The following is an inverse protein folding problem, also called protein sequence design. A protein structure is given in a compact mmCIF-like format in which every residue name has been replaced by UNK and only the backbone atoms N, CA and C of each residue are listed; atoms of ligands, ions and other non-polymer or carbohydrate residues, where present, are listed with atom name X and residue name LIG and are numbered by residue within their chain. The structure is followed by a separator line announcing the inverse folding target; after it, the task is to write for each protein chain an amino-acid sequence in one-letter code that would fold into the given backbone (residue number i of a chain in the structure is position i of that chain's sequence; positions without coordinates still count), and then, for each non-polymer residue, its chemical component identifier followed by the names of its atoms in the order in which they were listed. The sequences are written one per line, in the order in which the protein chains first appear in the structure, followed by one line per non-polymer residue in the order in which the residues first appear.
data_IF_907424929865
#
_entry.id   IF_907424929865
#
_cell.length_a   1.000
_cell.length_b   1.000
_cell.length_c   1.000
_cell.angle_alpha   90.00
_cell.angle_beta   90.00
_cell.angle_gamma   90.00
#
_symmetry.space_group_name_H-M   'P 1'
#
loop_
_entity.id
_entity.type
_entity.pdbx_description
1 polymer ?
#
# COMPACT_ATOMS: atom_id res chain seq x y z
N UNK A 1 -0.65 -25.04 10.94
CA UNK A 1 -1.99 -24.04 9.99
C UNK A 1 -1.35 -22.95 9.72
N UNK A 2 -0.56 -22.26 10.20
CA UNK A 2 0.03 -20.78 9.62
C UNK A 2 1.03 -20.84 8.69
N UNK A 3 1.78 -21.90 8.62
CA UNK A 3 2.74 -22.43 8.05
C UNK A 3 1.99 -22.97 6.62
N UNK A 4 1.29 -23.95 6.66
CA UNK A 4 -0.06 -24.68 5.50
C UNK A 4 -0.56 -23.05 4.98
N UNK A 5 -0.85 -22.34 5.45
CA UNK A 5 -1.82 -21.12 4.89
C UNK A 5 -0.56 -20.49 4.11
N UNK A 6 0.52 -19.78 4.29
CA UNK A 6 1.44 -19.16 3.96
C UNK A 6 2.61 -20.24 2.65
N UNK A 7 1.93 -21.40 2.78
CA UNK A 7 2.46 -22.18 1.99
C UNK A 7 0.95 -22.13 0.54
N UNK A 8 -0.02 -22.15 0.60
CA UNK A 8 -1.13 -22.77 -0.04
C UNK A 8 -1.24 -21.51 -0.78
N UNK A 9 -1.48 -19.91 -0.01
CA UNK A 9 -1.60 -18.59 -0.57
C UNK A 9 -0.72 -18.40 -1.90
N UNK A 10 0.36 -18.69 -2.01
CA UNK A 10 0.93 -18.82 -3.42
C UNK A 10 0.70 -19.37 -4.56
N UNK A 11 -0.10 -20.21 -4.32
CA UNK A 11 -0.46 -21.76 -4.86
C UNK A 11 -1.71 -21.17 -5.72
N UNK A 12 -2.20 -20.28 -4.86
CA UNK A 12 -3.38 -19.94 -5.74
C UNK A 12 -3.88 -19.10 -6.00
N UNK A 13 -3.01 -17.48 -5.81
CA UNK A 13 -2.86 -16.38 -5.62
C UNK A 13 -1.00 -15.98 -6.84
N UNK A 14 -1.17 -16.68 -7.21
CA UNK A 14 -0.06 -16.79 -8.37
C UNK A 14 0.72 -15.48 -8.64
N UNK A 15 -0.19 -15.03 -9.55
CA UNK A 15 0.60 -13.04 -9.75
C UNK A 15 0.97 -12.32 -8.15
N UNK A 16 0.02 -12.54 -7.30
CA UNK A 16 -0.41 -11.29 -6.06
C UNK A 16 1.32 -12.04 -5.31
N UNK A 17 1.53 -13.23 -5.46
CA UNK A 17 3.02 -14.53 -4.80
C UNK A 17 4.26 -13.49 -5.57
N UNK A 18 4.15 -12.97 -7.22
CA UNK A 18 5.19 -12.60 -7.82
C UNK A 18 5.45 -10.97 -7.50
N UNK A 19 4.30 -10.25 -7.60
CA UNK A 19 4.52 -9.13 -7.53
C UNK A 19 4.71 -8.89 -5.58
N UNK A 20 4.66 -9.75 -4.95
CA UNK A 20 4.94 -9.52 -3.51
C UNK A 20 6.41 -9.67 -3.52
N UNK A 21 6.91 -10.72 -3.87
CA UNK A 21 8.48 -10.68 -4.23
C UNK A 21 9.36 -10.09 -4.49
N UNK A 22 8.59 -9.63 -6.08
CA UNK A 22 8.96 -8.35 -6.78
C UNK A 22 9.27 -7.05 -5.82
N UNK A 23 8.11 -6.56 -5.25
CA UNK A 23 8.28 -5.83 -4.25
C UNK A 23 9.29 -5.97 -2.94
N UNK A 24 9.61 -6.82 -2.16
CA UNK A 24 10.74 -7.26 -1.41
C UNK A 24 11.74 -7.10 -1.97
N UNK A 25 12.20 -7.51 -3.29
CA UNK A 25 13.19 -7.63 -3.98
C UNK A 25 13.93 -5.46 -4.16
N UNK A 26 12.36 -4.90 -4.72
CA UNK A 26 12.86 -3.52 -4.78
C UNK A 26 13.25 -2.98 -3.39
N UNK A 27 12.44 -3.62 -2.38
CA UNK A 27 12.84 -3.20 -0.89
C UNK A 27 14.06 -3.46 -0.20
N UNK A 28 14.66 -4.87 -0.57
CA UNK A 28 16.16 -5.13 -0.72
C UNK A 28 17.19 -3.93 -1.32
N UNK A 29 16.92 -4.07 -2.41
CA UNK A 29 18.15 -3.56 -3.08
C UNK A 29 18.17 -1.85 -2.25
N UNK A 30 17.21 -0.89 -2.00
CA UNK A 30 17.44 0.07 -1.65
C UNK A 30 17.57 0.05 -0.13
N UNK A 31 17.19 -1.15 0.89
CA UNK A 31 17.15 -0.60 2.25
C UNK A 31 19.06 -1.06 1.98
N UNK A 32 19.45 -2.06 1.25
CA UNK A 32 21.08 -2.04 1.04
C UNK A 32 21.96 -0.99 0.83
N UNK A 33 21.82 -0.16 0.43
CA UNK A 33 22.22 1.07 -0.11
C UNK A 33 21.64 2.14 1.02
N UNK A 34 20.87 2.23 1.56
CA UNK A 34 20.06 2.75 2.49
C UNK A 34 19.47 4.43 2.20
N UNK A 35 18.41 3.84 1.46
CA UNK A 35 17.45 4.47 0.84
C UNK A 35 16.22 4.49 0.96
N UNK A 36 15.84 5.17 1.58
CA UNK A 36 14.14 5.40 1.69
C UNK A 36 13.18 5.21 0.43
N UNK A 37 12.04 4.59 0.10
CA UNK A 37 11.27 4.27 -0.63
C UNK A 37 10.07 5.67 -0.07
N UNK A 38 9.91 6.27 -1.42
CA UNK A 38 9.15 7.73 -1.54
C UNK A 38 8.06 7.40 -2.41
N UNK A 39 6.84 7.62 -2.89
CA UNK A 39 6.02 7.16 -3.93
C UNK A 39 4.76 8.30 -3.79
N UNK A 40 4.09 8.53 -5.20
CA UNK A 40 3.19 9.43 -5.15
C UNK A 40 1.91 8.48 -5.03
N UNK A 41 0.68 8.59 -3.97
CA UNK A 41 -0.19 8.08 -4.10
C UNK A 41 -1.90 8.18 -5.51
N UNK A 42 -2.37 7.48 -5.55
CA UNK A 42 -3.64 7.90 -6.78
C UNK A 42 -4.21 9.33 -6.25
N UNK A 43 -4.09 9.90 -5.11
CA UNK A 43 -4.88 10.90 -5.28
C UNK A 43 -3.66 12.13 -5.02
N UNK A 44 -2.28 12.02 -4.83
CA UNK A 44 -1.31 12.75 -5.12
C UNK A 44 -0.44 13.18 -3.79
N UNK A 45 -0.90 11.97 -2.85
CA UNK A 45 -0.37 12.21 -1.47
C UNK A 45 1.05 11.71 -1.70
N UNK A 46 1.54 12.33 -0.99
CA UNK A 46 3.21 11.41 -1.14
C UNK A 46 3.33 10.64 0.45
N UNK A 47 3.61 9.50 0.34
CA UNK A 47 3.97 8.37 1.53
C UNK A 47 5.19 8.11 0.98
N UNK A 48 5.60 7.91 2.29
CA UNK A 48 7.03 7.71 2.81
C UNK A 48 6.95 6.42 3.43
N UNK A 49 8.15 5.36 3.22
CA UNK A 49 8.29 4.19 3.61
C UNK A 49 9.44 4.26 3.88
N UNK A 50 9.72 4.48 5.29
CA UNK A 50 10.98 4.77 6.16
C UNK A 50 11.38 3.93 7.65
N UNK A 51 11.89 3.04 7.30
CA UNK A 51 11.92 1.94 8.75
C UNK A 51 13.20 1.74 9.13
N UNK A 52 13.56 2.78 10.24
CA UNK A 52 15.15 3.12 10.94
C UNK A 52 15.27 2.16 11.78
N UNK A 53 16.51 1.65 12.12
CA UNK A 53 16.71 1.42 13.39
C UNK A 53 16.68 2.15 14.69
N UNK A 54 16.41 1.44 15.51
CA UNK A 54 16.36 2.28 16.83
C UNK A 54 17.49 2.08 17.64
N UNK A 55 17.94 3.59 17.99
CA UNK A 55 18.58 3.61 19.31
C UNK A 55 18.22 3.33 20.71
N UNK A 56 18.52 2.27 21.40
CA UNK A 56 18.55 1.94 22.17
C UNK A 56 18.87 2.38 23.66
N UNK A 57 17.66 3.44 24.15
CA UNK A 57 18.67 3.80 25.42
C UNK A 57 18.22 3.45 26.31
N UNK A 58 19.21 2.55 27.99
CA UNK A 58 18.78 2.07 28.80
C UNK A 58 18.81 2.96 29.68
N UNK A 59 17.71 3.44 30.27
CA UNK A 59 18.17 4.17 31.82
C UNK A 59 17.00 3.70 33.35
N UNK A 60 18.12 2.95 33.65
CA UNK A 60 18.12 2.68 35.28
C UNK A 60 18.12 3.79 36.28
N UNK A 61 16.83 3.65 36.96
CA UNK A 61 16.50 4.03 38.09
C UNK A 61 16.76 3.26 39.66
N UNK A 62 16.32 3.31 40.59
CA UNK A 62 16.53 2.56 41.77
C UNK A 62 15.73 1.63 41.94
N UNK A 63 14.35 1.63 41.48
CA UNK A 63 13.80 0.48 41.00
C UNK A 63 13.65 -0.29 39.91
N UNK A 64 14.04 0.75 38.52
CA UNK A 64 13.57 -0.18 37.62
C UNK A 64 14.55 0.02 36.62
N UNK A 65 14.28 -0.70 35.19
CA UNK A 65 15.02 -0.53 34.38
C UNK A 65 13.69 0.12 32.87
N UNK A 66 14.31 1.03 32.44
CA UNK A 66 13.45 1.26 30.90
C UNK A 66 14.27 1.27 30.23
N UNK A 67 13.92 0.68 28.75
CA UNK A 67 14.39 0.47 27.61
C UNK A 67 13.52 1.57 26.33
N UNK A 68 13.99 2.63 26.35
CA UNK A 68 13.46 3.81 25.44
C UNK A 68 14.17 3.49 23.61
N UNK A 69 13.55 3.70 23.03
CA UNK A 69 13.93 3.88 21.51
C UNK A 69 13.62 4.99 21.45
N UNK A 70 14.86 5.44 20.69
CA UNK A 70 15.34 6.66 19.99
C UNK A 70 15.08 6.62 18.60
N UNK A 71 14.31 7.20 18.18
CA UNK A 71 14.34 6.84 16.31
C UNK A 71 14.82 7.86 15.85
N UNK A 72 15.95 8.01 15.09
CA UNK A 72 16.91 9.40 13.96
C UNK A 72 17.26 9.06 12.56
N UNK A 73 16.70 10.10 11.28
CA UNK A 73 17.21 9.72 10.74
C UNK A 73 18.34 9.68 10.27
N UNK A 74 19.16 9.71 10.97
CA UNK A 74 20.87 9.88 10.91
C UNK A 74 21.46 8.12 10.80
N UNK A 75 20.13 7.25 11.65
CA UNK A 75 20.38 6.24 11.74
C UNK A 75 20.47 5.21 10.50
N UNK A 76 21.02 3.92 10.23
CA UNK A 76 20.45 2.96 8.89
C UNK A 76 19.20 2.89 8.90
N UNK A 77 18.48 2.19 7.36
CA UNK A 77 17.64 1.85 7.38
C UNK A 77 17.47 -0.06 8.07
N UNK A 78 16.37 -0.20 9.17
CA UNK A 78 16.37 -1.69 9.29
C UNK A 78 15.88 -2.41 7.92
N UNK A 79 16.79 -2.96 7.28
CA UNK A 79 16.21 -3.72 5.98
C UNK A 79 15.02 -4.09 6.40
N UNK A 80 15.17 -5.51 7.83
CA UNK A 80 13.83 -6.20 7.76
C UNK A 80 12.54 -5.40 7.95
N UNK A 81 12.55 -4.47 8.53
CA UNK A 81 11.20 -3.79 8.58
C UNK A 81 11.00 -3.42 7.48
N UNK A 82 11.89 -2.57 6.68
CA UNK A 82 11.49 -2.31 4.92
C UNK A 82 10.98 -3.17 4.06
N UNK A 83 11.41 -4.27 4.23
CA UNK A 83 11.22 -5.38 3.25
C UNK A 83 9.22 -5.79 3.92
N UNK A 84 9.80 -6.71 5.20
CA UNK A 84 8.83 -6.83 5.59
C UNK A 84 7.21 -5.96 5.78
N UNK A 85 7.74 -4.77 5.16
CA UNK A 85 6.31 -3.74 5.63
C UNK A 85 5.80 -3.11 4.21
N UNK A 86 6.86 -3.06 3.10
CA UNK A 86 6.51 -2.94 2.07
C UNK A 86 5.66 -2.97 1.59
N UNK A 87 5.21 -4.39 0.86
CA UNK A 87 3.39 -4.86 0.77
C UNK A 87 3.04 -4.25 1.31
N UNK A 88 2.93 -4.52 2.70
CA UNK A 88 1.31 -3.63 3.06
C UNK A 88 0.81 -2.37 2.97
N UNK A 89 2.08 -1.42 3.44
CA UNK A 89 1.93 0.24 2.81
C UNK A 89 1.92 0.63 1.87
N UNK A 90 2.36 -0.11 0.54
CA UNK A 90 1.59 -0.01 -0.82
C UNK A 90 0.20 -0.28 -0.77
N UNK A 91 -0.30 -1.70 -0.72
CA UNK A 91 -1.92 -1.69 -0.96
C UNK A 91 -2.30 -0.79 -0.24
N UNK A 92 -2.30 -0.47 1.21
CA UNK A 92 -3.05 0.57 1.88
C UNK A 92 -3.05 1.73 1.28
N UNK A 93 -2.17 2.24 0.98
CA UNK A 93 -1.55 3.62 -0.05
C UNK A 93 -2.84 3.81 -0.74
N UNK A 94 -2.96 2.90 -1.52
CA UNK A 94 -3.58 2.43 -2.78
C UNK A 94 -4.77 2.59 -2.20
N UNK A 95 -5.68 1.50 -0.97
CA UNK A 95 -6.91 1.65 -0.16
C UNK A 95 -7.57 2.61 0.12
N UNK A 96 -6.46 3.72 0.54
CA UNK A 96 -7.44 5.01 0.91
C UNK A 96 -7.04 6.09 0.10
N UNK A 97 -6.73 5.82 -1.08
CA UNK A 97 -6.48 6.64 -2.55
C UNK A 97 -8.06 6.15 -3.26
N UNK A 98 -8.40 4.62 -2.81
CA UNK A 98 -9.30 4.80 -3.36
C UNK A 98 -10.85 4.79 -2.48
N UNK A 99 -10.40 5.17 -0.95
CA UNK A 99 -11.73 5.76 -0.08
C UNK A 99 -11.70 7.23 -0.26
N UNK A 100 -10.66 7.93 -0.31
CA UNK A 100 -10.38 9.49 -0.55
C UNK A 100 -11.31 9.41 -2.17
N UNK A 101 -10.93 9.29 -2.95
CA UNK A 101 -11.81 9.01 -4.14
C UNK A 101 -13.04 9.02 -4.57
N UNK A 102 -13.37 7.99 -3.62
CA UNK A 102 -14.94 7.25 -3.64
C UNK A 102 -15.78 8.51 -2.72
N UNK A 103 -15.21 9.23 -2.02
CA UNK A 103 -15.84 10.47 -0.86
C UNK A 103 -15.70 11.21 -1.66
N UNK A 104 -14.81 12.06 -2.40
CA UNK A 104 -14.58 13.29 -3.44
C UNK A 104 -15.71 12.92 -4.94
N UNK A 105 -15.85 12.04 -5.12
CA UNK A 105 -16.87 11.76 -5.91
C UNK A 105 -17.98 11.45 -5.39
N UNK A 106 -18.93 11.08 -4.23
CA UNK A 106 -20.11 10.90 -3.58
C UNK A 106 -20.26 12.39 -2.97
N UNK A 107 -19.26 13.39 -2.54
CA UNK A 107 -19.56 15.02 -2.51
C UNK A 107 -19.50 15.53 -3.16
N UNK A 108 -19.13 15.38 -4.91
CA UNK A 108 -19.41 15.92 -6.01
C UNK A 108 -21.57 16.00 -6.12
N UNK A 109 -21.87 14.44 -5.91
CA UNK A 109 -22.52 14.16 -6.46
C UNK A 109 -24.17 14.37 -5.12
N UNK A 110 -23.61 15.40 -4.00
CA UNK A 110 -24.22 15.83 -3.14
C UNK A 110 -24.31 15.39 -1.51
N UNK A 111 -23.90 14.05 -1.79
CA UNK A 111 -23.70 13.45 -0.55
C UNK A 111 -23.01 13.50 0.25
N UNK A 112 -23.38 14.31 2.01
CA UNK A 112 -22.92 14.58 2.38
C UNK A 112 -22.10 13.66 3.97
N UNK A 113 -22.92 12.35 4.18
CA UNK A 113 -22.82 11.64 5.82
C UNK A 113 -22.57 10.32 5.22
N UNK A 114 -21.02 10.20 5.71
CA UNK A 114 -20.13 8.95 5.73
C UNK A 114 -19.67 8.23 6.55
N UNK A 115 -19.83 6.53 6.41
CA UNK A 115 -19.09 6.10 7.79
C UNK A 115 -18.40 5.32 7.32
N UNK A 116 -16.88 5.10 7.13
CA UNK A 116 -15.70 4.80 6.07
C UNK A 116 -14.92 4.34 7.32
N UNK A 117 -14.44 3.21 7.39
CA UNK A 117 -13.61 2.70 8.33
C UNK A 117 -12.48 1.26 6.92
N UNK A 118 -11.57 1.71 6.99
CA UNK A 118 -10.36 0.88 5.95
C UNK A 118 -11.37 0.93 4.79
N UNK A 119 -11.65 -0.13 4.09
CA UNK A 119 -12.16 -0.90 3.54
C UNK A 119 -13.86 -0.90 3.08
N UNK A 120 -14.25 -0.85 4.55
CA UNK A 120 -15.88 -0.68 4.75
C UNK A 120 -15.98 0.93 4.43
N UNK A 121 -17.09 0.84 3.31
CA UNK A 121 -17.92 2.16 3.18
C UNK A 121 -19.17 2.29 3.89
N UNK A 122 -19.55 3.36 4.37
CA UNK A 122 -21.16 3.58 5.18
C UNK A 122 -21.75 4.82 4.51
N UNK A 123 -22.89 5.07 4.03
CA UNK A 123 -23.46 6.02 3.57
C UNK A 123 -25.05 5.71 3.85
N UNK A 124 -26.01 6.70 4.14
CA UNK A 124 -27.54 6.58 4.27
C UNK A 124 -28.12 5.56 3.58
N UNK A 125 -29.16 4.74 3.68
CA UNK A 125 -29.86 3.77 2.98
C UNK A 125 -29.95 4.12 1.74
N UNK A 126 -30.86 5.30 1.39
CA UNK A 126 -30.84 5.82 0.43
C UNK A 126 -30.14 6.12 -0.66
N UNK A 127 -28.66 6.31 -0.30
CA UNK A 127 -27.68 6.57 -1.17
C UNK A 127 -26.85 5.26 -1.57
N UNK A 128 -26.99 4.51 -0.86
CA UNK A 128 -26.50 3.01 -1.50
C UNK A 128 -26.45 2.30 -2.95
N UNK A 129 -27.02 2.70 -3.81
CA UNK A 129 -27.13 2.35 -5.14
C UNK A 129 -25.73 3.36 -5.84
N UNK A 130 -26.07 4.65 -5.07
CA UNK A 130 -24.44 5.54 -6.04
C UNK A 130 -23.22 5.42 -5.07
N UNK A 131 -23.26 4.61 -3.92
CA UNK A 131 -22.31 4.27 -3.54
C UNK A 131 -21.35 3.55 -3.99
N UNK A 132 -22.28 2.45 -4.10
CA UNK A 132 -22.01 1.10 -4.77
C UNK A 132 -21.34 1.56 -6.03
N UNK A 133 -21.88 1.97 -7.21
CA UNK A 133 -21.72 2.44 -8.50
C UNK A 133 -20.67 3.42 -8.53
N UNK A 134 -20.46 4.04 -7.39
CA UNK A 134 -19.22 5.22 -7.63
C UNK A 134 -17.72 4.13 -7.19
N UNK A 135 -18.04 3.33 -5.83
CA UNK A 135 -16.95 2.53 -5.54
C UNK A 135 -16.07 1.60 -6.55
N UNK A 136 -16.88 1.36 -8.04
CA UNK A 136 -16.82 0.61 -8.76
C UNK A 136 -16.14 1.21 -10.16
N UNK A 137 -16.42 2.50 -10.39
CA UNK A 137 -16.07 3.48 -11.41
C UNK A 137 -14.42 4.01 -10.77
N UNK A 138 -14.43 4.75 -9.39
CA UNK A 138 -13.20 4.88 -8.67
C UNK A 138 -12.25 3.82 -8.65
N UNK A 139 -12.73 2.77 -8.69
CA UNK A 139 -11.71 1.66 -8.47
C UNK A 139 -11.12 1.07 -9.97
N UNK A 140 -11.84 1.39 -11.16
CA UNK A 140 -11.88 1.27 -12.57
C UNK A 140 -10.65 1.87 -13.18
N UNK A 141 -10.65 3.53 -12.04
CA UNK A 141 -10.30 4.39 -12.58
C UNK A 141 -8.93 4.69 -12.44
N UNK A 142 -8.70 4.00 -10.80
CA UNK A 142 -7.56 4.21 -10.05
C UNK A 142 -6.06 2.84 -11.20
N UNK A 143 -6.90 1.50 -11.29
CA UNK A 143 -6.47 0.79 -11.64
C UNK A 143 -6.34 0.08 -13.36
N UNK A 144 -6.87 1.25 -13.93
CA UNK A 144 -6.40 1.24 -15.20
C UNK A 144 -5.33 2.09 -16.10
N UNK A 145 -4.59 2.80 -14.44
CA UNK A 145 -3.44 3.12 -14.43
C UNK A 145 -2.39 2.09 -14.60
N UNK A 146 -1.08 2.30 -15.00
CA UNK A 146 -0.11 1.49 -14.82
C UNK A 146 0.60 1.54 -13.53
N UNK A 147 -0.27 1.69 -12.24
CA UNK A 147 0.26 1.99 -11.11
C UNK A 147 1.36 1.07 -10.01
N UNK A 148 1.89 -0.01 -10.85
CA UNK A 148 3.60 -0.48 -10.58
C UNK A 148 4.00 0.33 -11.26
N UNK A 149 3.97 0.32 -12.58
CA UNK A 149 5.13 1.25 -13.65
C UNK A 149 5.57 2.64 -12.82
N UNK A 150 4.21 3.23 -13.15
CA UNK A 150 4.34 4.54 -12.06
C UNK A 150 5.04 5.01 -11.00
N UNK A 151 5.20 3.77 -9.82
CA UNK A 151 5.98 3.67 -8.72
C UNK A 151 7.36 3.41 -8.81
N UNK A 152 7.48 2.45 -9.99
CA UNK A 152 8.99 1.82 -9.99
C UNK A 152 9.19 2.85 -10.86
N UNK A 153 8.51 3.79 -11.72
CA UNK A 153 9.44 5.21 -12.29
C UNK A 153 9.53 6.30 -11.22
N UNK A 154 8.84 6.38 -10.16
CA UNK A 154 9.60 7.79 -9.15
C UNK A 154 10.41 7.26 -8.85
N UNK A 155 10.92 5.23 -8.03
CA UNK A 155 11.62 4.98 -7.26
C UNK A 155 13.14 5.27 -8.09
N UNK A 156 13.23 5.09 -9.44
CA UNK A 156 13.84 4.88 -10.20
C UNK A 156 14.29 6.43 -10.51
N UNK A 157 13.51 7.30 -10.21
CA UNK A 157 13.87 8.79 -10.68
C UNK A 157 14.50 9.55 -9.05
N UNK A 158 13.84 9.05 -8.57
CA UNK A 158 14.91 9.08 -6.92
C UNK A 158 16.17 8.56 -6.84
N UNK A 159 16.39 7.57 -7.27
CA UNK A 159 17.38 6.98 -6.51
C UNK A 159 18.64 6.42 -8.17
N UNK A 160 18.92 7.56 -8.81
CA UNK A 160 19.75 7.48 -9.54
C UNK A 160 20.89 6.65 -9.54
N UNK A 161 20.82 5.50 -10.59
CA UNK A 161 22.07 4.66 -10.39
C UNK A 161 22.27 3.45 -9.89
N UNK A 162 20.76 3.24 -9.45
CA UNK A 162 20.38 2.01 -8.54
C UNK A 162 19.43 1.51 -9.54
N UNK A 163 20.03 0.45 -10.35
CA UNK A 163 19.37 -0.67 -11.15
C UNK A 163 17.88 -0.99 -9.93
N UNK A 164 16.84 -1.43 -10.52
CA UNK A 164 15.75 -1.65 -9.82
C UNK A 164 15.12 -2.67 -10.86
N UNK A 165 14.86 -4.42 -10.41
CA UNK A 165 13.59 -5.20 -11.15
C UNK A 165 12.68 -4.07 -12.03
N UNK A 166 12.34 -4.84 -13.31
CA UNK A 166 11.21 -4.63 -14.10
C UNK A 166 9.85 -5.08 -13.19
N UNK A 167 8.79 -4.51 -13.31
CA UNK A 167 7.69 -4.90 -12.84
C UNK A 167 7.18 -5.95 -13.34
N UNK A 168 6.59 -7.25 -12.88
CA UNK A 168 6.25 -8.41 -13.26
C UNK A 168 5.26 -8.13 -14.37
N UNK A 169 4.53 -8.88 -15.38
CA UNK A 169 3.56 -8.89 -16.41
C UNK A 169 2.36 -8.75 -15.87
N UNK A 170 1.19 -8.03 -15.95
CA UNK A 170 -0.04 -7.90 -15.58
C UNK A 170 -0.67 -9.08 -16.25
N UNK A 171 -1.82 -9.88 -15.67
CA UNK A 171 -3.02 -10.94 -16.50
C UNK A 171 -3.79 -10.26 -17.39
N UNK A 172 -4.59 -10.67 -17.87
CA UNK A 172 -5.41 -10.48 -18.76
C UNK A 172 -7.09 -10.01 -18.78
N UNK A 173 -6.87 -9.99 -17.36
CA UNK A 173 -8.44 -9.31 -16.71
C UNK A 173 -8.45 -8.24 -17.47
N UNK A 174 -9.71 -7.55 -18.00
CA UNK A 174 -9.77 -6.46 -18.44
C UNK A 174 -10.80 -5.87 -16.73
N UNK A 175 -10.04 -4.77 -16.23
CA UNK A 175 -9.80 -4.48 -14.81
C UNK A 175 -11.95 -3.58 -15.42
N UNK A 176 -12.87 -3.23 -16.24
CA UNK A 176 -13.83 -2.90 -16.52
C UNK A 176 -14.76 -4.05 -16.00
N UNK A 177 -14.41 -5.23 -15.89
CA UNK A 177 -15.91 -6.40 -15.40
C UNK A 177 -16.16 -5.69 -13.99
N UNK A 178 -14.89 -5.79 -13.19
CA UNK A 178 -15.60 -4.99 -12.30
C UNK A 178 -17.14 -3.99 -11.92
N UNK A 179 -17.39 -3.13 -13.27
CA UNK A 179 -18.45 -2.30 -13.06
C UNK A 179 -19.80 -3.43 -13.21
N UNK A 180 -19.86 -4.71 -13.96
CA UNK A 180 -20.81 -5.73 -14.17
C UNK A 180 -21.03 -6.65 -13.12
N UNK A 181 -20.00 -6.82 -12.11
CA UNK A 181 -19.75 -7.95 -10.99
C UNK A 181 -20.77 -7.82 -10.13
N UNK A 182 -21.30 -9.23 -10.12
CA UNK A 182 -22.47 -9.06 -8.59
C UNK A 182 -22.12 -8.83 -7.70
N UNK A 183 -20.53 -9.25 -7.61
CA UNK A 183 -19.72 -9.40 -5.83
C UNK A 183 -18.75 -8.71 -6.36
N UNK A 184 -18.69 -7.32 -5.56
CA UNK A 184 -17.74 -6.26 -5.53
C UNK A 184 -16.91 -5.90 -4.28
N UNK A 185 -18.01 -5.62 -2.89
CA UNK A 185 -17.93 -5.26 -1.89
C UNK A 185 -19.19 -5.59 -1.54
N UNK A 186 -18.98 -6.00 -0.50
CA UNK A 186 -19.70 -7.30 -0.11
C UNK A 186 -20.85 -6.63 1.12
#
# INVERSE_FOLDING_TARGET
MADVLVQCIPEVAVEAGKIMNWLHDVARILAEKNRVMVWTSATGFIVVHENREPKKVRIVTADHTFVLHEYNEKRKIDRRKQIDGIVANLVHSFDAAHMMRTIHRLLAEGIRHFAMVHDSFGVHACDVDTLNRVLREEFVRIYSEPVLQNFLDELRKANPGITLPDVPPTGDLDIRQVLASPYFFA
#
